data_IF_039534610183
#
_entry.id   IF_039534610183
#
_cell.length_a   1.000
_cell.length_b   1.000
_cell.length_c   1.000
_cell.angle_alpha   90.00
_cell.angle_beta   90.00
_cell.angle_gamma   90.00
#
_symmetry.space_group_name_H-M   'P 1'
#
loop_
_entity.id
_entity.type
_entity.pdbx_description
1 polymer ?
#
# COMPACT_ATOMS: atom_id res chain seq x y z
N UNK A 1 12.53 -19.29 -1.73
CA UNK A 1 13.09 -17.48 -1.37
C UNK A 1 12.41 -16.89 -0.47
N UNK A 2 12.91 -16.36 0.08
CA UNK A 2 11.93 -15.57 1.49
C UNK A 2 11.26 -13.85 0.62
N UNK A 3 10.03 -13.69 0.49
CA UNK A 3 9.44 -12.46 -0.35
C UNK A 3 9.91 -11.62 0.87
N UNK A 4 10.60 -10.61 0.98
CA UNK A 4 10.73 -9.38 1.38
C UNK A 4 9.85 -7.86 1.23
N UNK A 5 9.53 -7.38 1.64
CA UNK A 5 8.30 -6.05 1.91
C UNK A 5 8.58 -5.22 3.06
N UNK A 6 7.60 -4.67 2.52
CA UNK A 6 6.83 -3.42 3.88
C UNK A 6 5.73 -2.85 3.55
N UNK A 7 4.76 -2.90 4.80
CA UNK A 7 3.39 -2.64 4.43
C UNK A 7 3.34 -1.70 5.42
N UNK A 8 2.05 -0.80 5.58
CA UNK A 8 1.38 0.65 6.62
C UNK A 8 0.20 0.27 6.60
N UNK A 9 -0.12 0.27 7.58
CA UNK A 9 -1.52 0.68 7.81
C UNK A 9 -2.09 2.68 7.91
N UNK A 10 -3.40 2.45 7.77
CA UNK A 10 -4.12 3.81 7.47
C UNK A 10 -5.43 3.68 7.54
N UNK A 11 -5.18 4.50 8.81
CA UNK A 11 -6.46 4.80 9.34
C UNK A 11 -7.26 6.38 9.62
N UNK A 12 -7.99 6.61 8.55
CA UNK A 12 -8.71 8.05 8.49
C UNK A 12 -10.21 7.90 8.74
N UNK A 13 -10.93 8.79 9.61
CA UNK A 13 -11.93 8.61 9.46
C UNK A 13 -12.44 7.73 9.46
N UNK A 14 -13.20 6.88 8.46
CA UNK A 14 -13.95 5.76 8.46
C UNK A 14 -13.37 4.76 7.56
N UNK A 15 -12.20 4.81 6.65
CA UNK A 15 -11.38 4.57 6.17
C UNK A 15 -10.28 3.72 6.62
N UNK A 16 -10.06 2.81 5.91
CA UNK A 16 -9.19 1.72 6.78
C UNK A 16 -8.13 1.19 5.41
N UNK A 17 -6.96 1.34 5.10
CA UNK A 17 -6.21 0.70 3.76
C UNK A 17 -5.30 0.28 4.37
N UNK A 18 -4.79 -0.79 4.06
CA UNK A 18 -3.61 -1.47 3.97
C UNK A 18 -2.42 -0.97 2.59
N UNK A 19 -1.33 -0.48 2.51
CA UNK A 19 -0.41 -0.40 1.62
C UNK A 19 1.03 -1.04 1.87
N UNK A 20 1.38 -1.83 0.67
CA UNK A 20 1.99 -2.92 0.08
C UNK A 20 3.32 -2.33 -0.62
N UNK A 21 4.48 -3.08 -0.37
CA UNK A 21 5.54 -2.94 -1.40
C UNK A 21 6.57 -4.08 -1.39
N UNK A 22 5.87 -5.28 -2.35
CA UNK A 22 6.61 -6.12 -1.76
C UNK A 22 7.70 -6.72 -3.01
N UNK A 23 8.52 -7.35 -2.47
CA UNK A 23 9.27 -7.95 -3.27
C UNK A 23 9.38 -9.55 -3.33
N UNK A 24 8.85 -10.25 -4.82
CA UNK A 24 8.83 -11.34 -4.94
C UNK A 24 9.27 -11.90 -6.51
N UNK A 25 9.30 -13.52 -6.67
CA UNK A 25 9.83 -13.80 -7.85
C UNK A 25 9.83 -13.06 -8.90
N UNK A 26 8.70 -11.97 -9.55
CA UNK A 26 8.68 -11.07 -10.49
C UNK A 26 8.94 -9.48 -10.33
N UNK A 27 9.62 -9.79 -9.25
CA UNK A 27 10.18 -8.18 -8.82
C UNK A 27 9.09 -7.64 -7.97
N UNK A 28 9.37 -6.47 -7.44
CA UNK A 28 8.66 -5.16 -7.13
C UNK A 28 7.19 -4.90 -7.26
N UNK A 29 6.45 -5.15 -6.11
CA UNK A 29 5.36 -4.55 -6.65
C UNK A 29 4.69 -3.46 -5.45
N UNK A 30 3.65 -2.74 -5.78
CA UNK A 30 2.51 -1.82 -4.99
C UNK A 30 1.55 -1.88 -5.14
N UNK A 31 0.79 -2.23 -4.26
CA UNK A 31 -0.65 -2.09 -4.04
C UNK A 31 -1.16 -1.67 -2.29
N UNK A 32 -2.55 -1.58 -2.78
CA UNK A 32 -3.35 -0.96 -1.56
C UNK A 32 -4.60 -1.57 -1.66
N UNK A 33 -5.05 -2.31 0.10
CA UNK A 33 -6.40 -3.11 -0.11
C UNK A 33 -7.30 -2.05 0.90
N UNK A 34 -8.37 -2.07 0.73
CA UNK A 34 -9.00 -1.44 1.36
C UNK A 34 -9.69 -2.49 2.50
N UNK A 35 -9.58 -2.60 3.89
CA UNK A 35 -9.87 -3.50 4.67
C UNK A 35 -11.40 -3.45 5.05
N UNK A 36 -12.22 -2.60 4.55
CA UNK A 36 -13.27 -2.64 5.14
C UNK A 36 -14.41 -2.94 4.00
N UNK A 37 -13.99 -2.82 2.72
CA UNK A 37 -14.27 -2.86 1.47
C UNK A 37 -13.88 -4.32 1.39
N UNK A 38 -13.11 -5.14 1.86
CA UNK A 38 -12.06 -6.11 1.46
C UNK A 38 -11.85 -6.16 -0.25
N UNK A 39 -11.56 -5.35 -0.25
CA UNK A 39 -10.69 -5.27 -2.25
C UNK A 39 -9.83 -4.20 -2.40
N UNK A 40 -8.98 -4.66 -3.69
CA UNK A 40 -7.71 -4.28 -3.36
C UNK A 40 -8.16 -2.55 -4.35
N UNK A 41 -7.80 -1.64 -4.02
CA UNK A 41 -8.24 -0.02 -4.51
C UNK A 41 -7.17 -0.14 -5.98
N UNK A 42 -6.36 -0.62 -5.46
CA UNK A 42 -5.22 -0.46 -7.09
C UNK A 42 -4.84 -1.96 -7.72
N UNK A 43 -4.94 -2.36 -8.93
CA UNK A 43 -4.19 -3.12 -9.08
C UNK A 43 -2.52 -2.87 -8.61
N UNK A 44 -1.94 -4.22 -8.26
CA UNK A 44 -0.51 -4.68 -7.99
C UNK A 44 0.40 -3.93 -9.23
N UNK A 45 0.83 -2.82 -9.31
CA UNK A 45 1.84 -2.60 -9.61
C UNK A 45 2.90 -2.76 -9.77
N UNK A 46 3.98 -2.61 -10.96
CA UNK A 46 5.43 -3.39 -10.97
C UNK A 46 6.41 -2.02 -10.77
N UNK A 47 6.95 -2.51 -9.84
CA UNK A 47 8.43 -0.60 -9.96
C UNK A 47 9.67 -1.66 -9.47
N UNK A 48 10.63 -0.73 -9.47
CA UNK A 48 12.13 -1.49 -9.93
C UNK A 48 12.54 -1.55 -8.27
N UNK A 49 12.28 -0.91 -7.10
CA UNK A 49 12.80 -0.85 -5.83
C UNK A 49 11.34 -0.67 -4.68
N UNK A 50 11.81 -1.01 -3.53
CA UNK A 50 10.84 -1.16 -2.45
C UNK A 50 10.39 0.28 -2.09
N UNK A 51 11.30 1.28 -2.24
CA UNK A 51 11.52 2.71 -1.90
C UNK A 51 10.17 3.53 -3.04
N UNK A 52 10.72 2.94 -4.15
CA UNK A 52 9.34 2.92 -5.49
C UNK A 52 8.20 2.56 -5.24
N UNK A 53 7.87 1.66 -4.57
CA UNK A 53 6.77 0.83 -4.26
C UNK A 53 6.04 1.48 -3.15
N UNK A 54 6.93 1.94 -1.84
CA UNK A 54 6.13 3.10 -1.27
C UNK A 54 5.64 3.92 -1.74
N UNK A 55 6.23 5.08 -2.38
CA UNK A 55 5.94 6.25 -2.93
C UNK A 55 4.66 5.97 -3.97
N UNK A 56 4.52 4.37 -4.55
CA UNK A 56 3.58 4.49 -5.59
C UNK A 56 2.17 4.24 -4.76
N UNK A 57 2.52 3.14 -3.62
CA UNK A 57 1.48 2.81 -2.86
C UNK A 57 0.58 3.89 -2.46
N UNK A 58 1.46 5.24 -1.46
CA UNK A 58 1.01 5.97 -0.86
C UNK A 58 0.41 7.16 -1.87
N UNK A 59 0.83 6.99 -3.40
CA UNK A 59 0.51 8.29 -3.59
C UNK A 59 -1.55 7.47 -4.20
N UNK A 60 -1.74 6.35 -4.72
CA UNK A 60 -2.73 5.48 -5.23
C UNK A 60 -3.95 6.12 -3.80
N UNK A 61 -2.88 5.82 -2.46
CA UNK A 61 -3.64 6.11 -1.02
C UNK A 61 -4.69 7.25 -0.86
N UNK A 62 -3.66 8.33 -1.58
CA UNK A 62 -3.72 9.51 -0.55
C UNK A 62 -4.71 9.77 -2.17
N UNK A 63 -4.50 9.67 -3.46
CA UNK A 63 -5.95 9.68 -4.38
C UNK A 63 -7.56 9.37 -4.03
N UNK A 64 -7.05 8.06 -3.62
CA UNK A 64 -8.48 6.99 -3.09
C UNK A 64 -8.99 7.85 -1.86
N UNK A 65 -8.22 8.67 -0.84
CA UNK A 65 -8.64 9.15 0.15
C UNK A 65 -9.38 10.79 0.10
N UNK A 66 -8.61 11.27 -1.15
CA UNK A 66 -9.05 12.40 -1.62
C UNK A 66 -10.46 12.11 -2.15
N UNK A 67 -10.83 11.24 -2.88
CA UNK A 67 -12.04 10.92 -4.00
C UNK A 67 -12.67 10.52 -3.07
N UNK A 68 -12.99 9.64 -1.98
CA UNK A 68 -14.18 9.18 -1.27
C UNK A 68 -14.77 10.41 -0.08
N UNK A 69 -13.99 11.14 0.51
CA UNK A 69 -14.40 12.26 1.69
C UNK A 69 -12.94 13.55 1.64
N UNK A 70 -12.66 13.26 0.71
CA UNK A 70 -11.42 14.66 1.03
C UNK A 70 -10.42 14.38 1.86
N UNK A 71 -10.37 13.33 1.94
CA UNK A 71 -9.36 12.85 3.36
C UNK A 71 -7.69 12.89 2.95
N UNK A 72 -6.82 13.61 4.08
CA UNK A 72 -5.80 13.61 3.77
C UNK A 72 -4.78 12.39 4.57
N UNK A 73 -3.70 11.63 3.52
CA UNK A 73 -2.79 10.85 3.82
C UNK A 73 -2.18 11.11 5.04
N UNK A 74 -2.12 10.87 5.92
CA UNK A 74 -1.64 10.93 7.35
C UNK A 74 -0.02 10.17 7.53
N UNK A 75 0.91 10.26 8.01
CA UNK A 75 2.35 9.82 7.66
C UNK A 75 2.47 8.95 8.33
N UNK A 76 3.14 7.81 7.21
CA UNK A 76 2.88 6.65 7.25
C UNK A 76 3.80 5.74 8.01
N UNK A 77 3.80 4.44 8.76
CA UNK A 77 4.61 4.04 9.53
C UNK A 77 4.79 3.08 9.09
N UNK A 78 5.89 2.76 8.15
CA UNK A 78 6.45 1.11 7.48
C UNK A 78 6.86 0.07 8.05
N UNK A 79 5.90 -0.94 7.78
CA UNK A 79 6.63 -2.24 9.02
C UNK A 79 7.33 -3.42 7.99
N UNK A 80 8.10 -4.45 8.49
CA UNK A 80 8.32 -5.43 7.63
C UNK A 80 7.42 -5.92 7.45
N UNK A 81 6.93 -6.69 6.19
CA UNK A 81 6.06 -7.48 5.75
C UNK A 81 6.79 -8.88 5.01
N UNK A 82 6.71 -9.58 5.82
CA UNK A 82 7.08 -10.71 5.70
C UNK A 82 6.39 -12.19 5.15
N UNK A 83 6.42 -12.54 4.28
CA UNK A 83 5.56 -14.09 3.99
C UNK A 83 5.92 -15.24 4.84
N UNK A 84 5.01 -15.88 5.69
CA UNK A 84 5.42 -16.82 6.38
C UNK A 84 5.16 -18.00 6.07
#
# INVERSE_FOLDING_TARGET
>A
MLDEGVCADVKVGSEHLQLFSEQNAQGVQASVYNVNAKNWIAPSESVETIEQGKLKAATYAAAYLKQVGNLELPPLKWKEARAV
#
